data_IF_879355715279
#
_entry.id   IF_879355715279
#
_cell.length_a   1.000
_cell.length_b   1.000
_cell.length_c   1.000
_cell.angle_alpha   90.00
_cell.angle_beta   90.00
_cell.angle_gamma   90.00
#
_symmetry.space_group_name_H-M   'P 1'
#
loop_
_entity.id
_entity.type
_entity.pdbx_description
1 polymer ?
#
# COMPACT_ATOMS: atom_id res chain seq x y z
N UNK A 1 31.03 -32.36 -25.43
CA UNK A 1 29.68 -33.18 -25.39
C UNK A 1 29.08 -31.98 -24.92
N UNK A 2 27.81 -32.25 -26.24
CA UNK A 2 27.25 -31.04 -26.53
C UNK A 2 25.81 -31.03 -25.46
N UNK A 3 25.49 -29.89 -25.20
CA UNK A 3 24.35 -29.40 -24.31
C UNK A 3 23.43 -30.23 -24.82
N UNK A 4 22.43 -30.75 -24.63
CA UNK A 4 21.26 -30.78 -25.74
C UNK A 4 20.05 -29.62 -25.32
N UNK A 5 19.27 -28.90 -26.02
CA UNK A 5 18.26 -27.75 -26.09
C UNK A 5 17.31 -28.54 -25.62
N UNK A 6 16.80 -27.42 -24.81
CA UNK A 6 15.57 -27.76 -24.18
C UNK A 6 14.43 -28.09 -24.93
N UNK A 7 13.95 -29.17 -25.13
CA UNK A 7 13.09 -29.72 -25.65
C UNK A 7 11.87 -28.87 -25.81
N UNK A 8 11.06 -28.03 -26.33
CA UNK A 8 9.82 -27.28 -26.65
C UNK A 8 8.92 -28.23 -26.43
N UNK A 9 7.95 -28.14 -25.41
CA UNK A 9 6.54 -29.01 -24.98
C UNK A 9 5.59 -28.53 -25.57
N UNK A 10 4.60 -29.49 -26.25
CA UNK A 10 3.35 -28.84 -26.73
C UNK A 10 2.65 -28.19 -25.65
N UNK A 11 1.51 -27.54 -25.57
CA UNK A 11 0.87 -26.91 -25.00
C UNK A 11 0.28 -27.52 -23.86
N UNK A 12 0.01 -29.41 -24.40
CA UNK A 12 -0.83 -30.03 -24.03
C UNK A 12 -0.44 -30.78 -23.04
N UNK A 13 0.97 -31.15 -23.37
CA UNK A 13 2.00 -31.84 -22.62
C UNK A 13 2.45 -31.15 -21.33
N UNK A 14 2.33 -29.67 -21.87
CA UNK A 14 2.70 -28.56 -20.33
C UNK A 14 1.76 -28.56 -19.20
N UNK A 15 0.77 -29.79 -19.47
CA UNK A 15 -0.25 -29.95 -18.53
C UNK A 15 -0.17 -31.41 -17.57
N UNK A 16 1.20 -31.86 -18.19
CA UNK A 16 1.66 -33.13 -16.71
C UNK A 16 2.95 -33.08 -17.04
N UNK A 17 3.46 -32.19 -17.30
CA UNK A 17 4.94 -31.43 -16.41
C UNK A 17 5.24 -30.88 -15.29
N UNK A 18 6.29 -30.65 -14.82
CA UNK A 18 6.63 -30.16 -13.50
C UNK A 18 5.68 -29.33 -13.24
N UNK A 19 5.81 -28.36 -13.80
CA UNK A 19 4.32 -27.03 -13.78
C UNK A 19 3.28 -27.19 -13.71
N UNK A 20 2.58 -28.29 -13.63
CA UNK A 20 1.00 -28.32 -13.02
C UNK A 20 1.03 -29.11 -12.00
N UNK A 21 2.02 -29.84 -11.23
CA UNK A 21 2.08 -30.16 -9.79
C UNK A 21 1.97 -28.88 -8.79
N UNK A 22 1.35 -29.07 -7.83
CA UNK A 22 1.40 -28.11 -6.47
C UNK A 22 2.50 -28.21 -5.87
N UNK A 23 2.96 -26.82 -5.15
CA UNK A 23 4.45 -26.80 -4.81
C UNK A 23 4.63 -27.97 -3.68
N UNK A 24 3.46 -28.29 -3.45
CA UNK A 24 3.76 -29.62 -2.27
C UNK A 24 4.01 -30.92 -2.79
N UNK A 25 3.57 -31.39 -4.25
CA UNK A 25 4.18 -32.19 -5.06
C UNK A 25 5.68 -31.98 -5.25
N UNK A 26 6.06 -30.74 -6.05
CA UNK A 26 7.39 -29.98 -6.68
C UNK A 26 8.09 -30.56 -5.16
N UNK A 27 7.55 -30.01 -4.32
CA UNK A 27 8.62 -30.01 -3.39
C UNK A 27 8.94 -31.29 -2.85
N UNK A 28 8.14 -32.05 -2.62
CA UNK A 28 7.93 -33.81 -2.42
C UNK A 28 9.10 -34.25 -3.55
N UNK A 29 8.65 -34.52 -4.90
CA UNK A 29 9.94 -34.49 -5.39
C UNK A 29 11.12 -34.06 -5.94
N UNK A 30 11.13 -32.84 -5.31
CA UNK A 30 12.47 -32.28 -5.35
C UNK A 30 13.33 -32.84 -4.08
N UNK A 31 12.61 -33.26 -3.56
CA UNK A 31 13.39 -33.77 -1.80
C UNK A 31 13.55 -35.16 -1.96
N UNK A 32 13.20 -35.81 -2.81
CA UNK A 32 12.80 -37.21 -3.12
C UNK A 32 11.95 -38.21 -1.26
N UNK A 33 11.45 -37.59 -0.77
CA UNK A 33 11.16 -37.82 0.27
C UNK A 33 9.55 -37.12 0.74
N UNK A 34 9.07 -37.81 1.46
CA UNK A 34 7.48 -36.92 1.78
C UNK A 34 7.56 -35.76 2.12
N UNK A 35 8.94 -36.22 3.10
CA UNK A 35 8.52 -34.84 4.42
C UNK A 35 10.32 -33.90 4.72
N UNK A 36 10.39 -33.70 3.50
CA UNK A 36 11.95 -33.42 3.25
C UNK A 36 12.44 -31.68 3.86
N UNK A 37 13.49 -31.98 3.70
CA UNK A 37 13.92 -29.87 4.23
C UNK A 37 13.09 -28.87 3.56
N UNK A 38 12.83 -28.97 1.65
CA UNK A 38 12.73 -28.24 0.62
C UNK A 38 10.72 -27.81 0.80
N UNK A 39 10.01 -29.52 1.50
CA UNK A 39 8.80 -29.06 1.47
C UNK A 39 8.98 -28.31 3.05
N UNK A 40 9.61 -28.40 4.10
CA UNK A 40 9.19 -27.88 5.39
C UNK A 40 9.39 -26.38 5.20
N UNK A 41 10.08 -25.60 4.62
CA UNK A 41 10.62 -24.42 4.01
C UNK A 41 10.08 -23.79 2.77
N UNK A 42 9.70 -24.43 1.85
CA UNK A 42 8.84 -24.12 0.74
C UNK A 42 7.56 -23.96 0.53
N UNK A 43 7.05 -25.06 1.17
CA UNK A 43 5.28 -25.53 1.34
C UNK A 43 4.61 -25.19 2.79
N UNK A 44 5.54 -25.63 3.63
CA UNK A 44 4.87 -25.53 5.09
C UNK A 44 5.00 -23.88 5.49
N UNK A 45 6.76 -23.50 5.20
CA UNK A 45 6.93 -22.09 5.62
C UNK A 45 5.71 -21.20 4.55
N UNK A 46 5.34 -21.85 3.52
CA UNK A 46 5.04 -20.67 2.83
C UNK A 46 3.10 -20.62 3.18
N UNK A 47 2.73 -21.40 3.42
CA UNK A 47 1.17 -21.83 4.10
C UNK A 47 1.12 -21.72 4.95
N UNK A 48 2.36 -21.56 6.45
CA UNK A 48 2.11 -20.80 7.90
C UNK A 48 1.60 -19.54 7.44
N UNK A 49 3.17 -18.53 6.32
CA UNK A 49 2.91 -17.36 6.02
C UNK A 49 1.12 -16.71 5.44
N UNK A 50 0.70 -17.73 4.32
CA UNK A 50 -0.41 -17.24 4.40
C UNK A 50 -1.43 -17.55 4.96
N UNK A 51 -1.64 -18.63 5.84
CA UNK A 51 -2.21 -18.34 6.97
C UNK A 51 -2.59 -17.22 7.77
N UNK A 52 -0.76 -16.38 8.07
CA UNK A 52 -0.68 -15.70 9.27
C UNK A 52 -1.15 -14.09 8.35
N UNK A 53 -0.95 -14.42 7.29
CA UNK A 53 -1.58 -13.22 6.00
C UNK A 53 -3.24 -13.02 6.01
N UNK A 54 -3.90 -14.17 6.11
CA UNK A 54 -5.71 -14.01 6.22
C UNK A 54 -5.85 -13.62 7.27
N UNK A 55 -5.33 -13.98 8.20
CA UNK A 55 -5.36 -13.43 9.66
C UNK A 55 -5.35 -12.40 9.98
N UNK A 56 -4.24 -11.76 9.57
CA UNK A 56 -3.52 -10.35 9.39
C UNK A 56 -4.69 -9.80 8.80
N UNK A 57 -5.80 -10.22 7.92
CA UNK A 57 -6.14 -9.26 7.23
C UNK A 57 -7.69 -9.34 7.82
N UNK A 58 -8.09 -10.23 8.71
CA UNK A 58 -9.45 -10.49 9.01
C UNK A 58 -9.18 -9.52 10.33
N UNK A 59 -8.47 -9.52 10.94
CA UNK A 59 -8.17 -8.68 12.48
C UNK A 59 -8.23 -7.48 11.52
N UNK A 60 -7.56 -6.93 10.48
CA UNK A 60 -7.79 -5.49 9.90
C UNK A 60 -9.18 -4.95 9.67
N UNK A 61 -10.25 -6.28 9.17
CA UNK A 61 -11.10 -6.36 8.70
C UNK A 61 -12.17 -5.87 10.20
N UNK A 62 -11.97 -6.79 11.22
CA UNK A 62 -12.53 -6.38 12.31
C UNK A 62 -12.61 -4.86 13.08
N UNK A 63 -11.15 -4.86 13.11
CA UNK A 63 -10.93 -3.55 13.63
C UNK A 63 -11.80 -2.04 13.22
N UNK A 64 -11.64 -2.27 11.56
CA UNK A 64 -12.15 -1.20 11.16
C UNK A 64 -13.70 -1.33 11.29
N UNK A 65 -14.06 -2.50 10.55
CA UNK A 65 -15.86 -3.03 11.57
C UNK A 65 -16.32 -2.34 13.03
N UNK A 66 -15.99 -2.50 13.63
CA UNK A 66 -15.71 -1.96 15.09
C UNK A 66 -15.63 -0.46 15.02
N UNK A 67 -14.43 0.03 14.62
CA UNK A 67 -13.81 1.48 15.23
C UNK A 67 -15.21 2.37 13.98
N UNK A 68 -15.12 2.13 12.91
CA UNK A 68 -16.10 2.80 12.03
C UNK A 68 -17.44 2.56 12.24
N UNK A 69 -17.87 1.82 13.16
CA UNK A 69 -19.56 1.26 13.38
C UNK A 69 -19.82 2.71 13.54
N UNK A 70 -21.05 2.93 13.00
CA UNK A 70 -22.06 3.83 12.90
C UNK A 70 -21.60 5.36 11.98
N UNK A 71 -20.54 5.48 11.66
CA UNK A 71 -20.54 6.01 10.77
C UNK A 71 -21.30 5.61 9.11
N UNK A 72 -21.39 6.27 8.21
CA UNK A 72 -22.05 6.26 6.75
C UNK A 72 -20.90 6.62 6.10
N UNK A 73 -19.97 5.72 5.69
CA UNK A 73 -18.83 6.35 5.27
C UNK A 73 -19.13 6.15 3.19
N UNK A 74 -20.46 5.57 2.72
CA UNK A 74 -20.66 5.05 1.53
C UNK A 74 -20.49 5.95 0.65
N UNK A 75 -20.52 7.31 0.56
CA UNK A 75 -20.62 8.18 -0.36
C UNK A 75 -19.29 8.75 -0.27
N UNK A 76 -18.31 8.80 0.37
CA UNK A 76 -16.98 9.39 1.04
C UNK A 76 -15.90 9.13 -0.04
N UNK A 77 -16.30 7.80 -1.47
CA UNK A 77 -14.81 7.42 -2.09
C UNK A 77 -16.37 7.26 -3.32
N UNK A 78 -15.02 7.83 -4.61
CA UNK A 78 -15.23 7.31 -5.82
C UNK A 78 -15.12 6.39 -6.03
N UNK A 79 -14.39 5.33 -5.14
CA UNK A 79 -13.78 4.07 -5.22
C UNK A 79 -14.94 2.60 -5.16
N UNK A 80 -15.87 3.33 -4.24
CA UNK A 80 -16.98 2.88 -3.44
C UNK A 80 -18.00 2.52 -5.00
N UNK A 81 -17.99 2.84 -5.73
CA UNK A 81 -19.08 2.83 -6.81
C UNK A 81 -18.36 2.48 -8.29
N UNK A 82 -19.15 1.33 -9.13
CA UNK A 82 -18.32 1.35 -10.31
C UNK A 82 -18.66 2.52 -11.57
N UNK A 83 -19.68 3.31 -11.28
CA UNK A 83 -19.41 4.53 -12.11
C UNK A 83 -20.07 5.17 -11.32
N UNK A 84 -19.56 6.51 -10.60
CA UNK A 84 -19.45 7.39 -9.66
C UNK A 84 -20.07 8.72 -10.78
N UNK A 85 -21.33 9.08 -9.65
CA UNK A 85 -21.69 10.46 -10.28
C UNK A 85 -21.66 11.59 -9.00
N UNK A 86 -21.90 12.75 -9.83
CA UNK A 86 -21.82 13.67 -8.63
C UNK A 86 -23.10 13.77 -7.57
N UNK A 87 -24.07 12.39 -7.26
CA UNK A 87 -24.94 12.76 -6.39
C UNK A 87 -24.98 11.20 -5.74
N UNK A 88 -24.10 10.43 -6.12
CA UNK A 88 -23.29 9.32 -5.71
C UNK A 88 -22.13 9.51 -4.17
N UNK A 89 -21.54 10.64 -4.55
CA UNK A 89 -20.27 11.06 -3.71
C UNK A 89 -20.32 12.39 -3.58
N UNK A 90 -19.89 12.57 -2.20
CA UNK A 90 -19.91 13.78 -1.44
C UNK A 90 -18.54 14.89 -1.73
N UNK A 91 -18.80 15.14 -2.35
CA UNK A 91 -17.70 16.48 -2.50
C UNK A 91 -17.80 17.66 -1.93
N UNK A 92 -16.58 18.49 -1.36
CA UNK A 92 -16.23 18.85 -1.08
C UNK A 92 -15.71 20.44 -1.49
N UNK A 93 -16.21 21.11 -1.93
CA UNK A 93 -15.61 22.41 -2.31
C UNK A 93 -15.38 23.19 -1.43
N UNK A 94 -13.50 23.61 -1.19
CA UNK A 94 -13.22 24.55 -0.39
C UNK A 94 -12.63 25.78 -0.98
N UNK A 95 -12.85 27.09 -0.80
CA UNK A 95 -12.19 28.05 -1.24
C UNK A 95 -11.20 28.34 -0.31
N UNK A 96 -9.98 28.39 -0.83
CA UNK A 96 -8.43 28.43 0.01
C UNK A 96 -7.95 30.10 -0.06
N UNK A 97 -7.32 30.60 1.41
CA UNK A 97 -6.90 31.64 1.44
C UNK A 97 -6.09 32.56 0.32
N UNK A 98 -5.15 31.17 -0.19
CA UNK A 98 -4.67 31.79 -1.78
C UNK A 98 -5.12 32.16 -2.63
N UNK A 99 -6.55 32.04 -2.67
CA UNK A 99 -7.68 32.57 -3.64
C UNK A 99 -7.87 31.42 -4.35
N UNK A 100 -7.36 30.12 -4.27
CA UNK A 100 -7.67 28.73 -4.94
C UNK A 100 -8.93 28.19 -4.55
N UNK A 101 -9.79 27.57 -5.65
CA UNK A 101 -10.41 26.43 -4.64
C UNK A 101 -10.33 25.37 -5.43
N UNK A 102 -10.46 24.80 -4.28
CA UNK A 102 -10.20 22.70 -4.77
C UNK A 102 -11.30 22.12 -4.10
N UNK A 103 -11.64 20.71 -4.97
CA UNK A 103 -12.83 20.14 -4.65
C UNK A 103 -12.26 18.85 -4.63
N UNK A 104 -12.83 17.69 -3.55
CA UNK A 104 -11.94 16.84 -3.17
C UNK A 104 -13.15 16.07 -2.54
N UNK A 105 -13.02 14.77 -2.24
CA UNK A 105 -13.90 14.13 -1.44
C UNK A 105 -13.54 14.01 -0.17
N UNK A 106 -14.68 13.26 0.86
CA UNK A 106 -14.26 13.05 2.00
C UNK A 106 -12.79 12.25 2.56
N UNK A 107 -13.24 10.82 1.35
CA UNK A 107 -11.48 10.29 1.44
C UNK A 107 -10.43 10.65 1.05
N UNK A 108 -10.46 11.66 0.32
CA UNK A 108 -9.38 12.40 -0.31
C UNK A 108 -8.93 13.33 0.74
N UNK A 109 -10.03 13.97 1.27
CA UNK A 109 -9.45 15.06 2.41
C UNK A 109 -8.98 13.99 4.06
N UNK A 110 -9.36 13.36 4.12
CA UNK A 110 -8.35 12.09 5.20
C UNK A 110 -7.43 11.75 5.13
N UNK A 111 -7.09 11.10 3.34
CA UNK A 111 -5.95 11.02 3.05
C UNK A 111 -4.61 11.95 3.04
N UNK A 112 -5.00 13.42 3.10
CA UNK A 112 -4.62 14.75 3.40
C UNK A 112 -4.54 14.76 4.75
N UNK A 113 -5.07 14.37 5.22
CA UNK A 113 -4.59 14.95 6.79
C UNK A 113 -4.09 13.93 7.35
N UNK A 114 -3.89 12.56 6.88
CA UNK A 114 -3.04 11.86 7.45
C UNK A 114 -1.73 12.03 6.60
N UNK A 115 -1.57 12.51 4.95
CA UNK A 115 -0.03 13.37 4.60
C UNK A 115 0.21 14.16 5.74
N UNK A 116 -0.17 15.01 6.22
CA UNK A 116 0.01 16.55 6.84
C UNK A 116 0.52 15.74 8.59
N UNK A 117 0.78 14.85 9.07
CA UNK A 117 0.60 14.24 10.02
C UNK A 117 2.37 13.63 10.04
N UNK A 118 2.78 12.87 8.85
CA UNK A 118 4.50 13.24 8.52
C UNK A 118 5.10 14.03 8.13
N UNK A 119 6.42 14.44 8.81
CA UNK A 119 7.02 15.19 8.18
C UNK A 119 7.28 15.56 7.02
N UNK A 120 8.01 14.17 6.43
CA UNK A 120 8.37 14.10 5.01
C UNK A 120 7.40 14.08 3.98
N UNK A 121 5.80 14.03 3.68
CA UNK A 121 4.54 14.07 3.62
C UNK A 121 4.56 15.49 3.47
N UNK A 122 4.45 15.91 4.44
CA UNK A 122 4.36 17.16 4.72
C UNK A 122 5.28 18.22 3.97
N UNK A 123 6.99 17.84 4.27
CA UNK A 123 7.76 18.40 3.05
C UNK A 123 6.59 18.42 1.38
N UNK A 124 6.76 17.00 1.25
CA UNK A 124 6.12 16.66 -0.47
C UNK A 124 4.62 17.93 -0.41
N UNK A 125 3.80 18.02 -0.07
CA UNK A 125 2.73 18.81 0.14
C UNK A 125 3.23 20.24 -0.23
N UNK A 126 4.06 20.56 0.69
CA UNK A 126 4.28 22.15 0.56
C UNK A 126 5.02 22.60 -0.51
N UNK A 127 6.24 21.86 -0.68
CA UNK A 127 6.99 21.95 -1.58
C UNK A 127 6.72 21.75 -2.97
N UNK A 128 5.92 20.37 -3.12
CA UNK A 128 6.12 19.83 -4.31
C UNK A 128 4.45 20.07 -5.02
N UNK A 129 3.84 20.65 -3.73
CA UNK A 129 2.56 20.16 -4.13
C UNK A 129 1.46 18.82 -3.87
N UNK A 130 0.24 18.48 -4.40
CA UNK A 130 -0.12 17.37 -4.81
C UNK A 130 -1.07 17.73 -6.25
N UNK A 131 -1.21 16.16 -6.35
CA UNK A 131 -2.14 16.22 -7.98
C UNK A 131 -3.22 14.86 -7.51
N UNK A 132 -4.70 14.89 -8.00
CA UNK A 132 -5.49 14.17 -7.43
C UNK A 132 -5.02 12.21 -8.58
N UNK A 133 -5.70 11.43 -7.86
CA UNK A 133 -5.31 10.33 -8.66
C UNK A 133 -5.90 10.55 -10.49
N UNK A 134 -7.05 11.16 -10.59
CA UNK A 134 -7.85 11.17 -11.67
C UNK A 134 -7.34 12.36 -12.44
N UNK A 135 -6.38 13.19 -12.21
CA UNK A 135 -6.09 14.34 -12.65
C UNK A 135 -4.37 14.52 -12.25
N UNK A 136 -3.58 13.53 -12.57
CA UNK A 136 -2.26 13.94 -12.06
C UNK A 136 -1.49 14.55 -12.45
N UNK A 137 -1.71 15.23 -13.88
CA UNK A 137 -1.08 16.27 -14.66
C UNK A 137 -1.04 17.40 -14.15
N UNK A 138 -2.29 17.78 -13.62
CA UNK A 138 -3.04 18.85 -12.62
C UNK A 138 -2.06 18.78 -11.16
N UNK A 139 -1.19 19.89 -11.00
CA UNK A 139 -0.69 19.94 -9.78
C UNK A 139 -1.21 21.33 -9.17
N UNK A 140 -2.03 20.99 -7.37
CA UNK A 140 -2.20 22.15 -6.85
C UNK A 140 -1.11 22.22 -5.64
N UNK A 141 -0.41 23.26 -5.55
CA UNK A 141 0.08 23.99 -5.14
C UNK A 141 -0.46 24.61 -3.82
N UNK A 142 -0.07 24.27 -2.76
CA UNK A 142 -0.53 24.92 -1.28
C UNK A 142 0.13 25.17 -0.22
N UNK A 143 0.15 26.74 0.22
CA UNK A 143 0.96 26.97 1.63
C UNK A 143 0.05 26.27 2.75
N UNK A 144 1.09 26.69 3.77
CA UNK A 144 0.34 26.29 5.35
C UNK A 144 -0.64 26.69 5.53
N UNK A 145 -1.24 28.06 5.09
CA UNK A 145 -2.78 28.41 5.69
C UNK A 145 -3.37 27.29 4.98
N UNK A 146 -3.54 27.39 3.95
CA UNK A 146 -4.18 26.81 2.71
C UNK A 146 -4.65 25.32 2.98
N UNK A 147 -3.19 24.64 3.61
CA UNK A 147 -3.55 23.40 4.41
C UNK A 147 -4.08 23.45 5.89
N UNK A 148 -3.94 24.36 6.28
CA UNK A 148 -4.79 24.46 7.73
C UNK A 148 -6.09 24.92 7.60
N UNK A 149 -6.67 25.69 6.61
CA UNK A 149 -7.71 25.73 6.08
C UNK A 149 -8.78 24.39 6.43
N UNK A 150 -7.91 23.76 4.87
CA UNK A 150 -8.48 21.95 4.37
C UNK A 150 -8.70 21.06 6.11
N UNK A 151 -7.04 21.16 6.57
CA UNK A 151 -7.92 20.52 7.85
C UNK A 151 -8.65 20.87 8.82
N UNK A 152 -8.95 22.34 8.93
CA UNK A 152 -9.88 22.89 10.00
C UNK A 152 -11.44 22.49 9.15
N UNK A 153 -11.67 22.36 8.26
CA UNK A 153 -12.82 21.89 7.64
C UNK A 153 -13.08 20.14 7.49
N UNK A 154 -12.32 19.73 8.27
CA UNK A 154 -12.55 18.24 8.58
C UNK A 154 -13.77 17.94 9.77
N UNK A 155 -14.17 17.62 9.02
CA UNK A 155 -15.90 16.71 10.08
C UNK A 155 -15.47 15.64 11.02
N UNK A 156 -16.15 15.81 12.66
CA UNK A 156 -15.86 14.89 13.49
C UNK A 156 -16.12 13.27 12.77
N UNK A 157 -16.54 13.04 12.00
CA UNK A 157 -16.64 11.46 11.42
C UNK A 157 -15.56 11.52 11.06
N UNK A 158 -15.14 12.29 9.68
CA UNK A 158 -13.71 12.29 9.16
C UNK A 158 -12.65 12.11 9.87
N UNK A 159 -12.19 13.14 11.18
CA UNK A 159 -11.17 13.15 11.65
C UNK A 159 -11.06 11.66 12.84
N UNK A 160 -12.61 11.01 12.94
CA UNK A 160 -12.93 9.53 13.67
C UNK A 160 -11.99 8.67 12.72
N UNK A 161 -12.35 8.55 11.38
CA UNK A 161 -11.59 7.57 10.43
C UNK A 161 -10.69 7.88 10.69
N UNK A 162 -9.85 9.36 10.32
CA UNK A 162 -8.42 9.69 10.18
C UNK A 162 -7.29 8.76 11.33
N UNK A 163 -8.02 8.95 12.41
CA UNK A 163 -7.36 8.59 13.65
C UNK A 163 -7.49 6.81 14.10
N UNK A 164 -8.61 6.13 13.33
CA UNK A 164 -8.45 4.77 13.25
C UNK A 164 -7.70 4.20 12.23
N UNK A 165 -7.78 4.92 10.83
CA UNK A 165 -6.22 4.76 9.77
C UNK A 165 -5.27 4.94 9.98
N UNK A 166 -4.73 5.87 10.82
CA UNK A 166 -3.85 6.47 11.36
C UNK A 166 -3.02 5.43 12.80
N UNK A 167 -4.23 4.95 13.89
CA UNK A 167 -3.49 4.21 14.54
C UNK A 167 -3.13 2.98 13.86
N UNK A 168 -4.07 1.73 12.86
CA UNK A 168 -3.83 1.05 12.07
C UNK A 168 -2.52 0.83 11.83
N UNK A 169 -1.96 1.82 10.71
CA UNK A 169 -0.60 2.56 9.82
C UNK A 169 0.13 2.40 11.15
N UNK A 170 0.18 3.25 12.22
CA UNK A 170 1.52 3.43 13.05
C UNK A 170 1.76 2.38 13.99
N UNK A 171 0.41 1.13 14.66
CA UNK A 171 0.23 0.55 15.73
C UNK A 171 0.24 -0.84 15.16
N UNK A 172 -1.22 -1.11 14.79
CA UNK A 172 -1.51 -2.16 14.38
C UNK A 172 -0.29 -2.95 12.87
N UNK A 173 -0.24 -2.70 12.32
CA UNK A 173 0.82 -2.67 10.91
C UNK A 173 1.98 -2.83 11.47
N UNK A 174 2.45 -1.49 11.98
CA UNK A 174 3.87 -1.52 12.18
C UNK A 174 4.16 -2.53 13.30
N UNK A 175 3.71 -2.61 14.44
CA UNK A 175 4.52 -3.64 15.21
C UNK A 175 4.14 -5.21 14.31
N UNK A 176 3.40 -5.71 13.66
CA UNK A 176 3.18 -7.02 13.32
C UNK A 176 4.49 -7.14 12.03
N UNK A 177 4.79 -6.06 11.32
CA UNK A 177 5.63 -5.55 10.50
C UNK A 177 7.29 -5.81 11.07
N UNK A 178 7.24 -5.08 12.35
CA UNK A 178 8.57 -4.82 13.56
C UNK A 178 8.97 -6.48 13.94
N UNK A 179 7.09 -7.49 14.06
CA UNK A 179 7.33 -8.90 14.87
C UNK A 179 8.37 -9.26 14.13
N UNK A 180 7.78 -9.42 12.65
CA UNK A 180 8.21 -10.03 11.41
C UNK A 180 9.03 -9.92 11.36
N UNK A 181 9.72 -9.06 11.14
CA UNK A 181 11.10 -8.27 10.56
C UNK A 181 12.08 -8.72 11.98
N UNK A 182 12.00 -8.70 13.34
CA UNK A 182 12.86 -9.28 14.38
C UNK A 182 12.97 -10.61 14.31
N UNK A 183 11.73 -11.48 13.96
CA UNK A 183 12.29 -12.68 13.09
C UNK A 183 12.71 -13.03 12.70
N UNK A 184 12.40 -12.38 11.11
CA UNK A 184 13.48 -12.86 10.20
C UNK A 184 14.98 -12.13 9.93
N UNK A 185 15.23 -11.60 10.14
CA UNK A 185 16.47 -9.94 10.25
C UNK A 185 17.08 -9.99 11.60
N UNK A 186 16.35 -9.81 12.88
CA UNK A 186 16.68 -9.42 14.36
C UNK A 186 16.74 -8.15 14.59
N UNK A 187 16.24 -7.23 13.70
CA UNK A 187 15.99 -5.67 13.79
C UNK A 187 14.54 -5.57 13.22
N UNK A 188 14.04 -4.01 13.78
CA UNK A 188 13.17 -3.58 13.64
C UNK A 188 13.30 -2.48 12.33
N UNK A 189 12.30 -3.23 11.18
CA UNK A 189 12.45 -1.98 9.57
C UNK A 189 11.47 -1.05 9.21
N UNK A 190 10.34 -1.22 10.63
CA UNK A 190 9.40 -0.27 10.42
C UNK A 190 9.24 0.93 11.49
N UNK A 191 10.57 1.90 11.46
CA UNK A 191 10.90 2.89 12.51
C UNK A 191 9.97 4.02 12.53
N UNK A 192 9.70 4.54 10.89
CA UNK A 192 9.24 5.74 10.78
C UNK A 192 8.21 6.19 11.73
N UNK A 193 8.08 6.99 12.08
CA UNK A 193 6.75 7.82 12.99
C UNK A 193 6.02 8.21 12.06
N UNK A 194 4.71 8.19 12.54
CA UNK A 194 3.39 9.02 11.99
C UNK A 194 3.16 8.11 9.99
N UNK A 195 3.63 7.48 10.01
CA UNK A 195 4.16 6.77 8.59
C UNK A 195 2.50 6.89 8.21
N UNK A 196 2.46 7.37 6.47
CA UNK A 196 1.29 7.01 5.87
C UNK A 196 2.07 6.69 4.43
N UNK A 197 1.62 5.91 3.48
CA UNK A 197 2.23 5.68 2.30
C UNK A 197 2.21 6.99 1.76
N UNK A 198 3.16 7.47 0.67
CA UNK A 198 3.43 7.94 -0.19
C UNK A 198 3.67 7.60 -1.81
N UNK A 199 2.80 8.35 -2.59
CA UNK A 199 2.52 7.79 -3.93
C UNK A 199 3.31 9.77 -4.54
N UNK A 200 4.44 9.14 -5.75
CA UNK A 200 4.45 10.33 -6.25
C UNK A 200 5.03 10.15 -7.83
N UNK A 201 4.78 10.80 -8.82
CA UNK A 201 4.60 10.36 -10.18
C UNK A 201 6.42 9.53 -10.56
N UNK A 202 6.57 8.63 -10.94
CA UNK A 202 7.43 7.72 -11.92
C UNK A 202 8.29 8.33 -12.53
N UNK A 203 7.98 9.34 -13.33
CA UNK A 203 8.51 10.52 -14.21
C UNK A 203 9.32 11.90 -13.23
N UNK A 204 8.94 11.31 -12.07
CA UNK A 204 9.93 12.57 -11.05
C UNK A 204 11.01 12.25 -10.74
N UNK A 205 11.05 10.24 -10.41
CA UNK A 205 12.50 9.69 -10.45
C UNK A 205 13.53 9.81 -11.35
N UNK A 206 14.58 10.40 -10.18
CA UNK A 206 15.96 10.37 -11.20
C UNK A 206 16.35 8.97 -11.20
N UNK A 207 16.05 8.55 -12.38
CA UNK A 207 16.37 7.21 -12.70
C UNK A 207 18.01 6.49 -12.61
N UNK A 208 18.02 6.11 -11.51
CA UNK A 208 19.58 4.99 -11.24
C UNK A 208 19.27 4.00 -11.69
N UNK A 209 19.44 4.05 -13.11
CA UNK A 209 19.43 2.40 -13.85
C UNK A 209 20.37 1.28 -13.57
N UNK A 210 21.04 1.73 -12.55
CA UNK A 210 22.04 0.28 -12.06
C UNK A 210 21.45 -0.80 -11.35
N UNK A 211 20.21 -0.26 -10.56
CA UNK A 211 19.62 -1.45 -9.33
C UNK A 211 18.28 -2.26 -10.15
N UNK A 212 18.52 -2.68 -11.79
CA UNK A 212 17.17 -3.07 -12.51
C UNK A 212 17.43 -4.47 -12.70
N UNK A 213 19.08 -4.59 -11.90
CA UNK A 213 19.34 -6.20 -12.19
C UNK A 213 18.96 -7.43 -11.51
N UNK A 214 18.56 -7.15 -10.33
CA UNK A 214 18.50 -8.41 -9.28
C UNK A 214 17.09 -8.64 -9.03
N UNK A 215 16.47 -9.33 -9.69
CA UNK A 215 15.28 -10.75 -10.43
C UNK A 215 15.28 -11.53 -9.04
N UNK A 216 15.34 -11.29 -7.86
CA UNK A 216 14.73 -12.44 -6.78
C UNK A 216 14.23 -11.87 -5.60
N UNK A 217 15.07 -10.97 -5.27
CA UNK A 217 14.49 -10.35 -4.26
C UNK A 217 13.75 -8.89 -3.71
N UNK A 218 13.31 -8.95 -4.95
CA UNK A 218 11.89 -7.96 -4.70
C UNK A 218 10.68 -8.65 -4.35
N UNK A 219 10.64 -10.34 -4.82
CA UNK A 219 9.64 -10.89 -3.68
C UNK A 219 9.56 -10.89 -2.68
N UNK A 220 10.53 -10.93 -2.25
CA UNK A 220 10.60 -10.66 -0.37
C UNK A 220 10.82 -9.62 0.01
N UNK A 221 10.11 -9.14 1.47
CA UNK A 221 9.53 -8.04 2.17
C UNK A 221 10.37 -6.56 2.19
N UNK A 222 11.50 -6.62 1.78
CA UNK A 222 12.39 -5.16 0.80
C UNK A 222 12.17 -4.71 0.26
N UNK A 223 10.92 -5.10 -1.00
CA UNK A 223 10.07 -4.98 -2.47
C UNK A 223 9.33 -4.26 -1.92
N UNK A 224 8.58 -4.47 -0.56
CA UNK A 224 7.12 -3.61 -0.04
C UNK A 224 7.36 -2.48 0.17
N UNK A 225 6.65 -1.06 -0.49
CA UNK A 225 7.06 -0.15 -0.18
C UNK A 225 7.16 0.52 1.19
N UNK A 226 6.54 -0.04 2.02
CA UNK A 226 6.79 0.83 3.61
C UNK A 226 8.63 0.77 3.95
N UNK A 227 9.35 -1.03 3.12
CA UNK A 227 10.85 -0.99 3.31
C UNK A 227 11.80 0.04 2.35
N UNK A 228 11.02 0.80 1.60
CA UNK A 228 12.04 1.61 0.72
C UNK A 228 12.01 3.04 1.52
N UNK A 229 13.20 3.49 2.06
CA UNK A 229 13.62 4.90 2.53
C UNK A 229 12.80 5.98 1.44
N UNK A 230 11.65 6.45 2.12
CA UNK A 230 11.76 7.65 1.47
C UNK A 230 12.90 8.64 1.12
N UNK A 231 12.70 8.95 -0.14
CA UNK A 231 14.10 9.78 -0.74
C UNK A 231 13.57 11.28 0.13
N UNK A 232 14.47 11.73 0.17
CA UNK A 232 14.32 13.80 0.40
C UNK A 232 14.04 13.88 -0.99
N UNK A 233 13.17 13.70 -1.98
CA UNK A 233 12.44 14.38 -2.72
C UNK A 233 11.69 15.66 -2.58
N UNK A 234 11.53 16.70 -3.47
CA UNK A 234 10.13 17.66 -3.49
C UNK A 234 9.27 17.64 -4.47
N UNK A 235 8.95 16.24 -4.75
CA UNK A 235 7.91 15.83 -5.88
C UNK A 235 6.92 15.82 -5.40
N UNK A 236 5.84 15.98 -6.60
CA UNK A 236 4.23 16.22 -6.18
C UNK A 236 3.29 15.00 -5.70
N UNK A 237 2.81 15.05 -4.72
CA UNK A 237 2.32 13.71 -4.43
C UNK A 237 0.96 13.08 -5.00
N UNK A 238 0.66 12.34 -5.32
CA UNK A 238 -0.56 11.89 -6.35
C UNK A 238 -1.05 11.45 -4.70
N UNK A 239 -2.35 12.19 -4.74
CA UNK A 239 -3.34 12.39 -3.72
C UNK A 239 -4.34 11.11 -4.24
N UNK A 240 -3.88 10.13 -3.12
CA UNK A 240 -4.87 8.81 -3.63
C UNK A 240 -5.89 8.49 -2.29
N UNK A 241 -7.15 8.27 -2.29
CA UNK A 241 -7.78 8.28 -1.78
C UNK A 241 -7.70 7.45 -0.26
N UNK A 242 -7.99 7.88 0.58
CA UNK A 242 -7.37 7.15 2.12
C UNK A 242 -7.98 5.38 2.24
N UNK A 243 -9.21 5.26 1.69
CA UNK A 243 -9.30 3.85 1.30
C UNK A 243 -8.66 2.95 0.31
N UNK A 244 -8.68 3.53 -0.07
CA UNK A 244 -7.97 3.07 -1.52
C UNK A 244 -6.22 2.47 -1.29
N UNK A 245 -5.96 3.63 -0.54
CA UNK A 245 -4.70 3.10 0.18
C UNK A 245 -4.45 2.27 1.10
N UNK A 246 -5.45 2.04 1.92
CA UNK A 246 -5.63 1.77 3.28
C UNK A 246 -5.81 -0.39 2.45
N UNK A 247 -6.66 -0.30 1.77
CA UNK A 247 -7.25 -1.64 0.94
C UNK A 247 -6.16 -1.93 0.54
N UNK A 248 -4.83 -1.50 -0.61
CA UNK A 248 -3.70 -1.79 -1.17
C UNK A 248 -2.91 -2.09 0.10
N UNK A 249 -3.13 -1.34 1.24
CA UNK A 249 -1.82 -1.82 2.81
C UNK A 249 -2.06 -3.06 2.94
N UNK A 250 -3.68 -3.86 3.33
CA UNK A 250 -4.04 -5.22 3.40
C UNK A 250 -3.86 -6.16 2.36
N UNK A 251 -4.06 -5.82 1.21
CA UNK A 251 -3.82 -6.51 -0.34
C UNK A 251 -2.59 -6.77 -0.36
N UNK A 252 -1.57 -5.75 -0.56
CA UNK A 252 -0.10 -6.04 -1.07
C UNK A 252 0.95 -6.08 -0.09
N UNK A 253 0.35 -6.17 1.52
CA UNK A 253 1.78 -6.42 2.91
C UNK A 253 1.09 -7.30 3.53
N UNK A 254 0.15 -8.06 2.86
CA UNK A 254 -0.51 -9.52 3.59
C UNK A 254 0.43 -10.69 2.98
#
# INVERSE_FOLDING_TARGET
>A
TLEKPLEEVGRVKEIFTTESYNIELISQILDKEKSGIIKKVMYDGIDEGYTEMLRFRQEADDYFKDKLKGIDIGKWSEKFHLRPTKKDVDYQTLKLPSGKSITMTKAERIALSLHSRNEKNLKHLLEGGFSFEKARAVIHRINSDDLDTILKSITPEEKRATDVIYEYFNKIQKDKINEISVELNGWETATEPDYYPIKTNVLDYKRNISKFRKNFSQKTLEGMGLFKETTNAANAIILEDAFTTLYKSIKQRA
#
